data_IF_700878821205
#
_entry.id   IF_700878821205
#
_cell.length_a   1.000
_cell.length_b   1.000
_cell.length_c   1.000
_cell.angle_alpha   90.00
_cell.angle_beta   90.00
_cell.angle_gamma   90.00
#
_symmetry.space_group_name_H-M   'P 1'
#
loop_
_entity.id
_entity.type
_entity.pdbx_description
1 polymer ?
#
# COMPACT_ATOMS: atom_id res chain seq x y z
N UNK A 1 -5.55 -7.63 -3.52
CA UNK A 1 -5.84 -6.90 -2.20
C UNK A 1 -5.95 -5.57 -2.59
N UNK A 2 -6.14 -4.87 -1.94
CA UNK A 2 -6.72 -3.42 -1.76
C UNK A 2 -6.07 -2.05 -2.04
N UNK A 3 -4.62 -2.40 -1.28
CA UNK A 3 -3.75 -1.62 -0.81
C UNK A 3 -2.26 -1.66 -0.66
N UNK A 4 -1.72 -2.54 -1.97
CA UNK A 4 -0.80 -2.52 -2.02
C UNK A 4 0.40 -3.35 -1.67
N UNK A 5 0.43 -4.01 -0.21
CA UNK A 5 1.12 -4.35 0.53
C UNK A 5 1.98 -5.95 0.22
N UNK A 6 1.35 -6.97 -0.56
CA UNK A 6 1.49 -7.67 -1.46
C UNK A 6 1.49 -7.33 -3.08
N UNK A 7 2.48 -8.38 -3.57
CA UNK A 7 2.36 -8.05 -4.90
C UNK A 7 1.12 -8.98 -5.81
N UNK A 8 0.78 -8.23 -6.90
CA UNK A 8 -0.45 -8.94 -7.55
C UNK A 8 0.24 -9.94 -7.84
N UNK A 9 -1.28 -11.56 -7.79
CA UNK A 9 -1.12 -12.92 -7.87
C UNK A 9 -0.98 -12.98 -9.56
N UNK A 10 0.08 -13.22 -10.04
CA UNK A 10 -0.10 -14.00 -11.49
C UNK A 10 -0.81 -14.97 -12.07
N UNK A 11 -1.38 -14.93 -13.22
CA UNK A 11 -2.36 -16.17 -13.33
C UNK A 11 -1.82 -17.16 -13.16
N UNK A 12 0.01 -17.63 -13.33
CA UNK A 12 0.49 -18.53 -13.65
C UNK A 12 0.61 -19.42 -11.98
N UNK A 13 1.51 -18.54 -11.44
CA UNK A 13 1.46 -19.07 -10.06
C UNK A 13 0.20 -18.91 -8.72
N UNK A 14 -1.11 -18.29 -9.20
CA UNK A 14 -2.18 -18.66 -8.15
C UNK A 14 -1.65 -18.09 -6.78
N UNK A 15 -2.57 -18.38 -5.72
CA UNK A 15 -2.92 -17.54 -3.98
C UNK A 15 -1.79 -18.54 -3.22
N UNK A 16 -0.49 -18.78 -4.27
CA UNK A 16 0.56 -19.41 -3.19
C UNK A 16 1.02 -18.18 -2.75
N UNK A 17 1.01 -18.17 -1.45
CA UNK A 17 2.22 -17.30 -0.81
C UNK A 17 2.84 -17.91 0.18
N UNK A 18 3.98 -17.34 0.15
CA UNK A 18 4.85 -17.69 1.21
C UNK A 18 4.51 -16.60 3.00
N UNK A 19 4.50 -17.53 3.58
CA UNK A 19 3.92 -17.37 4.90
C UNK A 19 4.63 -16.09 5.31
N UNK A 20 6.25 -15.91 5.10
CA UNK A 20 7.35 -14.45 5.45
C UNK A 20 6.45 -13.66 4.75
N UNK A 21 6.06 -13.57 3.10
CA UNK A 21 5.59 -12.04 2.83
C UNK A 21 4.99 -12.14 3.19
N UNK A 22 3.71 -13.33 3.98
CA UNK A 22 2.82 -12.39 3.88
C UNK A 22 2.62 -11.88 5.61
N UNK A 23 3.75 -12.29 6.51
CA UNK A 23 3.95 -11.62 7.66
C UNK A 23 4.39 -10.29 7.29
N UNK A 24 5.51 -10.52 6.51
CA UNK A 24 6.23 -9.14 6.32
C UNK A 24 5.35 -7.89 5.74
N UNK A 25 4.07 -8.42 4.91
CA UNK A 25 3.19 -7.58 4.39
C UNK A 25 2.50 -6.32 5.32
N UNK A 26 2.00 -7.70 6.53
CA UNK A 26 0.93 -7.55 7.73
C UNK A 26 1.74 -6.70 8.78
N UNK A 27 3.31 -6.56 8.53
CA UNK A 27 4.20 -5.25 9.35
C UNK A 27 4.34 -4.00 8.78
N UNK A 28 4.18 -4.20 7.53
CA UNK A 28 4.18 -3.08 6.70
C UNK A 28 2.62 -2.07 6.98
N UNK A 29 1.72 -3.22 6.99
CA UNK A 29 0.67 -2.23 7.03
C UNK A 29 0.27 -1.83 8.22
N UNK A 30 0.57 -2.71 9.76
CA UNK A 30 0.89 -2.05 11.17
C UNK A 30 1.50 -0.57 11.28
N UNK A 31 2.86 -1.06 10.61
CA UNK A 31 3.54 0.72 10.45
C UNK A 31 2.87 1.58 9.90
N UNK A 32 2.26 1.22 8.96
CA UNK A 32 1.80 2.57 8.65
C UNK A 32 0.07 3.05 9.26
N UNK A 33 -0.57 1.84 9.44
CA UNK A 33 -1.39 2.60 10.45
C UNK A 33 -1.43 2.97 12.16
N UNK A 34 0.23 3.21 12.51
CA UNK A 34 0.62 3.41 13.54
C UNK A 34 0.09 2.28 14.83
N UNK A 35 -0.13 0.82 14.64
CA UNK A 35 -0.28 0.30 15.21
C UNK A 35 0.88 -0.67 15.68
N UNK A 36 0.79 -1.34 16.70
CA UNK A 36 1.97 -1.98 17.04
C UNK A 36 2.26 -2.84 16.07
N UNK A 37 3.51 -3.37 15.32
CA UNK A 37 4.19 -4.25 14.82
C UNK A 37 4.48 -5.73 15.13
N UNK A 38 3.09 -6.73 15.16
CA UNK A 38 3.17 -8.08 15.66
C UNK A 38 4.20 -9.26 14.60
N UNK A 39 3.56 -8.27 12.92
CA UNK A 39 3.34 -9.31 11.65
C UNK A 39 2.13 -10.69 11.92
N UNK A 40 1.16 -10.23 12.87
CA UNK A 40 0.31 -11.37 13.55
C UNK A 40 -1.32 -10.07 12.86
N UNK A 41 -2.60 -11.35 12.29
CA UNK A 41 -3.75 -10.02 12.20
C UNK A 41 -4.50 -10.61 13.53
N UNK A 42 -4.07 -9.62 14.84
CA UNK A 42 -4.68 -9.10 15.88
C UNK A 42 -5.87 -8.24 15.77
N UNK A 43 -6.51 -7.84 16.75
CA UNK A 43 -7.83 -7.56 16.68
C UNK A 43 -7.43 -6.17 16.42
N UNK A 44 -6.44 -4.95 16.58
CA UNK A 44 -6.32 -4.02 15.92
C UNK A 44 -6.26 -3.92 14.93
N UNK A 45 -5.34 -4.64 14.26
CA UNK A 45 -5.14 -5.20 12.47
C UNK A 45 -6.60 -5.42 11.79
N UNK A 46 -7.37 -6.09 12.37
CA UNK A 46 -8.61 -6.59 11.84
C UNK A 46 -9.83 -5.25 11.65
N UNK A 47 -9.51 -4.36 12.67
CA UNK A 47 -10.19 -3.06 12.78
C UNK A 47 -9.65 -2.43 11.82
N UNK A 48 -8.26 -1.69 11.88
CA UNK A 48 -7.90 -1.29 10.80
C UNK A 48 -8.06 -1.42 9.45
N UNK A 49 -7.84 -2.28 8.91
CA UNK A 49 -8.22 -3.34 7.60
C UNK A 49 -9.80 -2.80 7.23
N UNK A 50 -10.75 -3.23 8.34
CA UNK A 50 -12.23 -2.82 8.25
C UNK A 50 -12.72 -1.87 8.30
N UNK A 51 -12.08 -0.81 8.85
CA UNK A 51 -11.99 0.81 8.42
C UNK A 51 -11.83 1.30 6.89
N UNK A 52 -13.24 1.90 6.77
CA UNK A 52 -13.25 2.91 5.80
C UNK A 52 -12.21 4.01 5.12
N UNK A 53 -11.74 3.52 3.86
CA UNK A 53 -10.68 3.99 3.42
C UNK A 53 -10.32 4.33 1.96
N UNK A 54 -9.70 4.93 1.69
CA UNK A 54 -9.01 5.53 0.00
C UNK A 54 -8.68 3.87 -0.65
N UNK A 55 -9.34 4.45 -1.72
CA UNK A 55 -8.56 3.11 -2.60
C UNK A 55 -7.37 3.76 -3.16
N UNK A 56 -6.65 4.38 -3.14
CA UNK A 56 -5.09 4.13 -3.18
C UNK A 56 -4.36 3.43 -2.95
N UNK A 57 -3.29 2.77 -3.53
CA UNK A 57 -2.08 1.75 -2.54
C UNK A 57 -1.83 3.23 -1.76
N UNK A 58 -0.97 2.41 -0.26
CA UNK A 58 -0.25 2.98 0.95
C UNK A 58 0.80 3.42 0.36
N UNK A 59 1.97 2.18 -0.23
CA UNK A 59 2.99 2.21 -1.01
C UNK A 59 2.98 2.80 -2.03
N UNK A 60 4.38 3.57 -2.54
CA UNK A 60 4.54 4.39 -4.36
C UNK A 60 4.75 2.73 -4.50
N UNK A 61 4.72 3.15 -6.30
CA UNK A 61 4.41 2.15 -6.77
C UNK A 61 6.72 1.96 -6.60
N UNK A 62 6.57 0.72 -6.86
CA UNK A 62 8.51 -0.24 -6.58
C UNK A 62 9.01 0.58 -7.97
N UNK A 63 8.87 0.81 -8.89
CA UNK A 63 9.00 1.25 -10.06
C UNK A 63 10.33 2.71 -10.03
N UNK A 64 9.59 3.36 -9.18
CA UNK A 64 9.82 4.52 -8.32
C UNK A 64 10.84 4.53 -7.35
N UNK A 65 11.11 3.18 -6.89
CA UNK A 65 11.75 3.51 -5.67
C UNK A 65 13.26 3.49 -5.78
N UNK A 66 14.03 3.56 -6.76
CA UNK A 66 15.23 4.16 -7.04
C UNK A 66 15.58 5.34 -7.12
N UNK A 67 14.94 6.34 -7.43
CA UNK A 67 14.84 7.80 -7.03
C UNK A 67 14.86 8.61 -6.00
N UNK A 68 15.67 9.56 -5.82
CA UNK A 68 15.33 10.29 -4.50
C UNK A 68 13.99 10.71 -4.13
N UNK A 69 13.48 10.25 -3.33
CA UNK A 69 12.39 10.81 -2.91
C UNK A 69 11.64 12.32 -2.12
N UNK A 70 11.08 12.80 -2.77
CA UNK A 70 11.09 14.03 -1.58
C UNK A 70 10.28 13.95 -0.99
N UNK A 71 10.15 14.94 -0.36
CA UNK A 71 9.10 14.46 1.73
C UNK A 71 7.97 14.66 0.63
N UNK A 72 7.55 14.68 -0.77
CA UNK A 72 6.05 14.50 -1.06
C UNK A 72 5.88 13.68 -2.11
N UNK A 73 4.50 12.67 -1.82
CA UNK A 73 4.40 11.52 -2.65
C UNK A 73 3.68 12.76 -4.08
N UNK A 74 4.09 12.61 -5.19
CA UNK A 74 3.92 12.87 -6.30
C UNK A 74 2.98 11.46 -6.90
N UNK A 75 1.89 12.10 -6.72
CA UNK A 75 0.49 11.39 -6.85
C UNK A 75 0.14 11.79 -8.40
N UNK A 76 0.81 11.31 -9.10
CA UNK A 76 0.94 11.47 -11.00
C UNK A 76 1.58 12.41 -11.47
N UNK A 77 1.21 12.98 -12.96
CA UNK A 77 2.22 13.97 -13.37
C UNK A 77 1.58 15.40 -12.86
N UNK A 78 2.59 16.47 -12.76
CA UNK A 78 1.98 17.74 -12.80
C UNK A 78 1.05 18.53 -13.69
N UNK A 79 0.16 18.77 -13.22
CA UNK A 79 -0.56 19.61 -14.06
C UNK A 79 0.19 20.94 -14.85
N UNK A 80 0.24 20.61 -16.21
CA UNK A 80 1.05 21.70 -16.99
C UNK A 80 0.74 22.73 -17.02
N UNK A 81 -1.05 22.72 -16.52
CA UNK A 81 -1.42 24.09 -16.22
C UNK A 81 -1.98 24.25 -15.60
N UNK A 82 -2.60 25.80 -14.54
CA UNK A 82 -3.23 25.80 -13.38
C UNK A 82 -4.62 25.90 -13.39
N UNK A 83 -5.32 26.23 -14.68
CA UNK A 83 -6.97 26.75 -14.85
C UNK A 83 -7.22 25.54 -14.54
N UNK A 84 -7.75 25.09 -13.74
CA UNK A 84 -8.26 23.06 -13.64
C UNK A 84 -10.00 23.30 -13.51
N UNK A 85 -9.78 22.47 -14.63
CA UNK A 85 -11.37 22.52 -14.73
C UNK A 85 -12.10 20.98 -14.54
N UNK A 86 -13.44 21.06 -13.69
CA UNK A 86 -13.91 19.43 -13.47
C UNK A 86 -15.70 19.35 -13.44
N UNK A 87 -15.91 18.18 -13.79
CA UNK A 87 -17.21 17.83 -14.00
C UNK A 87 -17.76 16.74 -13.20
#
# INVERSE_FOLDING_TARGET
MRFGYLPQTDLETGNLRMEGQLRDAIKNLQKFGGIPVTGEIDDATKKLMKTRRCGVSDHPDPRFAKTRHKRFTIHGQRWPYRNLTWR
#
